data_IF_216796325615
#
_entry.id   IF_216796325615
#
_cell.length_a   1.000
_cell.length_b   1.000
_cell.length_c   1.000
_cell.angle_alpha   90.00
_cell.angle_beta   90.00
_cell.angle_gamma   90.00
#
_symmetry.space_group_name_H-M   'P 1'
#
loop_
_entity.id
_entity.type
_entity.pdbx_description
1 polymer ?
#
# COMPACT_ATOMS: atom_id res chain seq x y z
N UNK A 1 -19.07 -7.95 -9.85
CA UNK A 1 -19.11 -7.99 -8.71
C UNK A 1 -19.02 -6.06 -9.10
N UNK A 2 -19.33 -5.57 -7.84
CA UNK A 2 -19.11 -4.05 -8.04
C UNK A 2 -18.00 -3.71 -7.57
N UNK A 3 -17.10 -3.17 -8.47
CA UNK A 3 -15.75 -2.16 -8.56
C UNK A 3 -15.69 -1.18 -7.15
N UNK A 4 -16.96 -1.25 -6.18
CA UNK A 4 -16.52 -0.68 -4.87
C UNK A 4 -16.53 -1.32 -3.81
N UNK A 5 -16.28 -3.05 -4.57
CA UNK A 5 -16.05 -3.88 -3.24
C UNK A 5 -14.38 -4.41 -2.67
N UNK A 6 -13.85 -3.86 -3.48
CA UNK A 6 -12.39 -3.99 -3.36
C UNK A 6 -11.66 -3.03 -2.64
N UNK A 7 -11.23 -3.31 -1.07
CA UNK A 7 -10.98 -2.75 -0.21
C UNK A 7 -9.44 -2.57 -0.15
N UNK A 8 -8.47 -3.00 -1.31
CA UNK A 8 -7.85 -2.66 -0.92
C UNK A 8 -6.81 -2.33 -2.26
N UNK A 9 -5.55 -1.77 -2.74
CA UNK A 9 -4.84 -1.41 -3.28
C UNK A 9 -3.18 -1.96 -3.19
N UNK A 10 -3.09 -2.39 -4.79
CA UNK A 10 -1.82 -3.19 -5.25
C UNK A 10 -0.69 -1.76 -5.21
N UNK A 11 0.08 -1.69 -4.08
CA UNK A 11 1.39 -0.90 -4.02
C UNK A 11 2.98 -0.95 -4.27
N UNK A 12 3.43 -0.74 -4.95
CA UNK A 12 4.91 -1.08 -5.24
C UNK A 12 5.74 -1.56 -3.65
N UNK A 13 6.24 -2.48 -3.38
CA UNK A 13 7.24 -2.63 -2.25
C UNK A 13 8.51 -1.37 -2.06
N UNK A 14 8.80 -0.91 -3.22
CA UNK A 14 9.80 -0.11 -3.35
C UNK A 14 9.31 1.18 -2.60
N UNK A 15 8.43 1.45 -2.23
CA UNK A 15 7.84 2.74 -1.23
C UNK A 15 9.31 3.28 -0.34
N UNK A 16 9.73 2.41 0.71
CA UNK A 16 10.10 2.22 1.83
C UNK A 16 12.05 3.16 1.32
N UNK A 17 12.27 2.38 0.09
CA UNK A 17 13.49 2.75 -0.18
C UNK A 17 13.39 4.32 -0.98
N UNK A 18 12.64 4.49 -1.37
CA UNK A 18 12.74 5.75 -2.37
C UNK A 18 11.57 6.60 -1.81
N UNK A 19 10.79 7.05 -1.07
CA UNK A 19 9.79 7.98 -0.32
C UNK A 19 10.02 8.08 1.26
N UNK A 20 9.68 9.30 1.82
CA UNK A 20 9.71 9.31 3.30
C UNK A 20 8.31 9.07 3.48
N UNK A 21 7.95 9.18 4.69
CA UNK A 21 6.57 8.89 5.57
C UNK A 21 5.55 10.03 4.95
N UNK A 22 6.03 10.88 4.84
CA UNK A 22 4.77 12.05 4.16
C UNK A 22 4.64 12.15 3.36
N UNK A 23 6.14 11.94 2.25
CA UNK A 23 5.23 11.63 0.01
C UNK A 23 4.45 10.36 0.56
N UNK A 24 5.01 8.69 1.66
CA UNK A 24 4.25 7.59 1.27
C UNK A 24 2.80 8.14 1.53
N UNK A 25 2.56 8.90 2.85
CA UNK A 25 1.40 9.14 3.12
C UNK A 25 0.35 9.74 2.18
N UNK A 26 1.22 10.82 1.09
CA UNK A 26 0.11 11.39 -0.12
C UNK A 26 -0.32 9.74 -0.98
N UNK A 27 1.14 9.44 -1.70
CA UNK A 27 1.24 8.25 -2.49
C UNK A 27 0.03 7.15 -1.94
N UNK A 28 -0.12 7.04 -0.60
CA UNK A 28 -1.04 6.03 0.12
C UNK A 28 -2.69 6.82 -0.17
N UNK A 29 -2.69 8.06 0.06
CA UNK A 29 -3.89 8.34 -0.01
C UNK A 29 -4.31 8.62 -1.98
N UNK A 30 -3.25 9.12 -2.85
CA UNK A 30 -3.50 9.51 -4.46
C UNK A 30 -4.01 7.80 -4.78
N UNK A 31 -3.77 6.78 -4.26
CA UNK A 31 -3.84 5.24 -4.72
C UNK A 31 -5.33 4.91 -4.45
N UNK A 32 -5.92 5.41 -3.30
CA UNK A 32 -7.08 4.74 -3.07
C UNK A 32 -8.02 5.93 -3.62
N UNK A 33 -7.72 6.47 -4.06
CA UNK A 33 -8.83 7.42 -5.37
C UNK A 33 -8.51 7.29 -6.45
N UNK A 34 -7.59 6.35 -6.87
CA UNK A 34 -7.14 5.84 -8.42
C UNK A 34 -8.45 4.68 -8.70
N UNK A 35 -8.83 4.53 -10.09
CA UNK A 35 -9.19 3.71 -10.43
C UNK A 35 -8.10 2.47 -10.30
N UNK A 36 -9.15 1.63 -9.72
CA UNK A 36 -8.39 -0.15 -9.44
C UNK A 36 -7.21 -0.61 -10.80
N UNK A 37 -8.16 -1.12 -12.07
CA UNK A 37 -7.32 -1.62 -13.04
C UNK A 37 -6.59 -0.72 -13.90
N UNK A 38 -6.61 1.02 -14.06
CA UNK A 38 -5.90 1.99 -14.84
C UNK A 38 -5.04 2.69 -13.75
N UNK A 39 -5.02 2.76 -13.04
CA UNK A 39 -4.33 3.81 -11.64
C UNK A 39 -4.42 5.46 -12.07
N UNK A 40 -5.67 5.40 -12.97
CA UNK A 40 -5.93 7.24 -13.16
C UNK A 40 -6.55 7.41 -12.47
N UNK A 41 -6.13 8.60 -11.41
CA UNK A 41 -7.02 9.41 -10.51
C UNK A 41 -7.39 11.19 -10.51
N UNK A 42 -8.60 11.21 -10.96
CA UNK A 42 -9.21 12.91 -11.51
C UNK A 42 -9.69 13.15 -9.56
N UNK A 43 -8.95 12.94 -9.14
CA UNK A 43 -8.95 13.80 -7.29
C UNK A 43 -8.30 15.45 -7.11
N UNK A 44 -8.84 16.18 -6.75
CA UNK A 44 -9.33 17.17 -6.73
C UNK A 44 -7.95 17.22 -5.57
N UNK A 45 -7.20 18.14 -5.59
CA UNK A 45 -6.26 18.46 -4.08
C UNK A 45 -7.06 19.26 -2.74
N UNK A 46 -7.94 19.65 -2.95
CA UNK A 46 -9.06 19.74 -1.87
C UNK A 46 -9.58 18.25 -1.34
N UNK A 47 -9.72 17.23 -2.14
CA UNK A 47 -10.23 16.24 -1.58
C UNK A 47 -9.21 15.54 -0.88
N UNK A 48 -7.67 15.56 -1.62
CA UNK A 48 -6.47 14.80 -0.66
C UNK A 48 -6.82 15.42 0.81
N UNK A 49 -6.70 16.92 0.73
CA UNK A 49 -6.20 18.16 1.90
C UNK A 49 -7.27 17.57 2.71
N UNK A 50 -8.99 17.41 2.53
CA UNK A 50 -9.71 17.29 3.51
C UNK A 50 -9.22 15.67 3.95
N UNK A 51 -9.09 14.48 3.26
CA UNK A 51 -8.78 13.30 3.82
C UNK A 51 -7.23 13.22 4.43
N UNK A 52 -6.58 13.86 4.33
CA UNK A 52 -4.78 13.81 4.79
C UNK A 52 -4.66 14.61 5.94
N UNK A 53 -5.61 15.87 5.93
CA UNK A 53 -5.20 17.06 6.97
C UNK A 53 -3.73 18.13 6.08
N UNK A 54 -3.14 17.35 5.29
CA UNK A 54 -2.10 18.20 4.19
C UNK A 54 -1.92 19.56 3.95
N UNK A 55 -1.93 20.27 3.98
CA UNK A 55 -2.46 21.72 3.49
C UNK A 55 -1.92 21.15 1.73
N UNK A 56 -2.74 22.22 1.10
CA UNK A 56 -2.91 22.08 -0.60
C UNK A 56 -1.27 22.35 -1.07
N UNK A 57 -0.66 23.59 -0.43
CA UNK A 57 0.32 23.96 -0.90
C UNK A 57 1.49 22.63 -0.52
N UNK A 58 1.47 22.23 0.02
CA UNK A 58 2.43 20.86 0.73
C UNK A 58 2.20 19.71 -0.09
N UNK A 59 1.02 19.51 -0.23
CA UNK A 59 0.50 18.51 -0.90
C UNK A 59 0.76 18.39 -2.78
N UNK A 60 0.73 19.49 -3.59
CA UNK A 60 1.31 19.98 -4.25
C UNK A 60 2.95 19.65 -4.58
N UNK A 61 3.55 20.07 -3.54
CA UNK A 61 4.99 19.73 -3.36
C UNK A 61 5.30 18.16 -3.36
N UNK A 62 4.48 17.42 -2.44
CA UNK A 62 4.91 15.85 -2.17
C UNK A 62 4.12 15.23 -3.42
N UNK A 63 3.33 15.84 -4.38
CA UNK A 63 2.95 15.32 -5.46
C UNK A 63 3.62 15.44 -6.67
N UNK A 64 4.61 16.56 -6.83
CA UNK A 64 5.59 16.71 -7.41
C UNK A 64 7.10 16.24 -7.32
N UNK A 65 7.30 15.39 -6.26
CA UNK A 65 8.47 14.74 -5.42
C UNK A 65 7.98 13.38 -5.61
N UNK A 66 6.71 12.94 -5.66
CA UNK A 66 6.27 11.42 -6.10
C UNK A 66 6.12 11.42 -7.74
N UNK A 67 6.10 12.36 -9.02
CA UNK A 67 5.95 12.69 -9.82
C UNK A 67 7.90 12.53 -10.55
N UNK A 68 8.01 13.19 -9.90
CA UNK A 68 9.83 13.24 -10.05
C UNK A 68 10.86 11.93 -9.86
N UNK A 69 10.29 11.00 -8.67
CA UNK A 69 10.49 9.84 -8.17
C UNK A 69 9.88 8.82 -9.08
N UNK A 70 8.89 8.91 -9.76
CA UNK A 70 8.62 7.94 -10.86
C UNK A 70 7.32 7.29 -9.99
N UNK A 71 6.50 7.92 -9.60
CA UNK A 71 5.79 6.89 -8.39
C UNK A 71 4.42 7.55 -9.18
N UNK A 72 4.27 8.62 -10.00
CA UNK A 72 2.65 8.81 -10.64
C UNK A 72 3.19 10.26 -11.96
N UNK A 73 2.72 10.31 -13.09
CA UNK A 73 2.48 11.19 -13.97
C UNK A 73 1.45 11.97 -13.83
N UNK A 74 2.01 13.39 -13.85
CA UNK A 74 1.30 14.63 -13.65
C UNK A 74 0.23 14.53 -15.08
N UNK A 75 -0.78 14.86 -15.37
CA UNK A 75 -1.49 15.16 -16.67
C UNK A 75 -2.17 16.62 -16.16
N UNK A 76 -1.90 17.34 -16.98
CA UNK A 76 -2.54 18.74 -16.75
C UNK A 76 -3.48 19.50 -17.91
N UNK A 77 -4.58 19.88 -17.71
CA UNK A 77 -5.18 20.15 -18.46
C UNK A 77 -6.49 21.20 -18.17
N UNK A 78 -6.99 22.19 -19.30
CA UNK A 78 -7.82 23.54 -18.68
C UNK A 78 -9.30 23.16 -19.12
N UNK A 79 -9.71 23.09 -17.76
CA UNK A 79 -11.29 22.50 -17.97
C UNK A 79 -12.24 23.62 -17.26
N UNK A 80 -12.95 24.53 -18.46
CA UNK A 80 -13.89 25.50 -18.02
C UNK A 80 -13.24 26.97 -17.75
N UNK A 81 -14.07 27.49 -16.66
CA UNK A 81 -13.37 28.60 -16.46
C UNK A 81 -14.15 29.07 -14.96
N UNK A 82 -13.19 29.85 -13.98
CA UNK A 82 -12.77 30.09 -12.72
C UNK A 82 -14.46 31.00 -12.77
N UNK A 83 -14.95 31.40 -11.30
CA UNK A 83 -15.70 32.29 -10.98
C UNK A 83 -15.58 33.60 -11.70
N UNK A 84 -13.89 33.82 -11.75
CA UNK A 84 -13.58 35.64 -12.56
C UNK A 84 -13.19 35.27 -13.70
N UNK A 85 -13.52 34.22 -14.33
CA UNK A 85 -13.34 34.20 -16.26
C UNK A 85 -11.67 33.86 -16.21
N UNK A 86 -11.06 33.19 -15.49
CA UNK A 86 -9.89 32.95 -15.55
C UNK A 86 -9.81 31.04 -16.50
N UNK A 87 -9.42 30.47 -17.31
CA UNK A 87 -8.93 29.15 -17.67
C UNK A 87 -8.89 28.20 -16.15
N UNK A 88 -9.59 27.52 -15.63
CA UNK A 88 -9.67 26.27 -14.99
C UNK A 88 -8.22 25.70 -15.03
N UNK A 89 -7.31 25.17 -14.36
CA UNK A 89 -6.26 24.39 -14.41
C UNK A 89 -6.90 23.13 -13.59
N UNK A 90 -6.61 21.74 -14.39
CA UNK A 90 -7.00 20.61 -13.45
C UNK A 90 -6.04 19.66 -13.71
N UNK A 91 -5.18 18.87 -12.72
CA UNK A 91 -4.28 17.84 -12.86
C UNK A 91 -5.16 16.39 -12.10
N UNK A 92 -5.17 15.58 -13.60
CA UNK A 92 -5.00 14.25 -13.23
C UNK A 92 -3.40 13.24 -12.70
N UNK A 93 -3.86 12.59 -12.31
CA UNK A 93 -2.43 11.69 -11.91
C UNK A 93 -2.75 10.24 -12.38
N UNK A 94 -1.77 9.78 -13.23
CA UNK A 94 -1.82 8.64 -13.28
C UNK A 94 -0.46 7.49 -12.38
N UNK A 95 -1.40 6.61 -11.88
CA UNK A 95 -0.27 5.69 -10.81
C UNK A 95 0.41 4.23 -11.94
N UNK A 96 1.16 3.97 -11.89
CA UNK A 96 1.67 2.50 -12.02
C UNK A 96 1.14 1.61 -11.15
N UNK A 97 0.36 0.73 -11.27
CA UNK A 97 -0.69 -0.39 -11.07
C UNK A 97 0.66 -1.55 -10.50
N UNK A 98 1.54 -2.04 -10.24
CA UNK A 98 1.90 -3.33 -9.92
C UNK A 98 2.31 -4.72 -10.17
N UNK A 99 2.24 -5.27 -10.89
CA UNK A 99 1.56 -6.92 -11.38
C UNK A 99 2.61 -7.96 -10.54
N UNK A 100 3.85 -7.03 -9.97
CA UNK A 100 5.02 -8.04 -9.09
C UNK A 100 5.43 -7.26 -8.09
N UNK A 101 5.86 -7.66 -6.79
CA UNK A 101 6.50 -7.07 -6.37
C UNK A 101 5.97 -5.94 -5.16
N UNK A 102 4.59 -6.38 -4.97
CA UNK A 102 3.40 -5.19 -4.46
C UNK A 102 3.22 -5.61 -3.26
N UNK A 103 2.90 -5.05 -2.02
CA UNK A 103 2.09 -4.61 -0.77
C UNK A 103 0.42 -4.88 -1.46
N UNK A 104 -0.53 -5.10 -0.78
CA UNK A 104 -1.84 -5.31 -0.98
C UNK A 104 -2.43 -4.13 0.54
N UNK A 105 -2.49 -3.06 0.24
CA UNK A 105 -2.98 -2.06 1.50
C UNK A 105 -4.62 -2.20 1.47
N UNK A 106 -5.16 -2.37 2.56
CA UNK A 106 -6.56 -2.49 2.67
C UNK A 106 -7.21 -0.80 3.27
N UNK A 107 -7.80 -0.39 2.52
CA UNK A 107 -8.57 0.91 2.68
C UNK A 107 -8.98 1.61 3.76
N UNK A 108 -8.95 0.63 4.82
CA UNK A 108 -8.93 0.61 6.48
C UNK A 108 -7.47 1.26 7.23
N UNK A 109 -6.50 0.78 6.18
CA UNK A 109 -5.29 1.49 6.32
C UNK A 109 -5.57 3.21 6.13
N UNK A 110 -5.75 3.64 5.11
CA UNK A 110 -6.47 4.93 5.09
C UNK A 110 -7.58 5.58 5.77
N UNK A 111 -8.22 4.88 6.17
CA UNK A 111 -9.74 5.25 7.51
C UNK A 111 -9.54 5.19 8.85
N UNK A 112 -8.59 4.50 9.44
CA UNK A 112 -7.87 4.21 10.87
C UNK A 112 -8.01 5.66 11.28
N UNK A 113 -8.78 5.82 12.40
CA UNK A 113 -8.68 6.78 13.16
C UNK A 113 -6.87 6.70 14.68
N UNK A 114 -6.31 7.62 14.68
CA UNK A 114 -4.92 7.14 15.07
C UNK A 114 -5.68 7.79 16.78
N UNK A 115 -6.03 7.98 17.57
CA UNK A 115 -6.43 8.57 19.06
C UNK A 115 -6.85 10.17 18.36
N UNK A 116 -6.56 11.04 19.55
CA UNK A 116 -7.11 12.51 19.06
C UNK A 116 -5.63 13.36 18.65
N UNK A 117 -4.92 12.70 17.59
CA UNK A 117 -3.87 13.40 16.40
C UNK A 117 -4.39 14.08 15.28
N UNK A 118 -4.14 15.53 15.40
CA UNK A 118 -4.51 16.05 14.31
C UNK A 118 -4.14 15.06 13.03
N UNK A 119 -5.51 15.27 11.93
CA UNK A 119 -5.36 14.04 10.91
C UNK A 119 -3.94 14.10 10.41
N UNK A 120 -3.51 15.19 10.04
CA UNK A 120 -1.89 15.38 9.67
C UNK A 120 -1.10 14.25 9.76
N UNK A 121 -0.96 14.60 10.99
CA UNK A 121 0.16 13.84 11.64
C UNK A 121 -0.46 12.41 11.64
N UNK A 122 -1.95 12.09 11.86
CA UNK A 122 -2.62 10.58 11.40
C UNK A 122 -2.03 10.14 9.43
N UNK A 123 -1.80 10.86 9.20
CA UNK A 123 -1.81 10.73 7.97
C UNK A 123 0.07 10.38 7.79
N UNK A 124 0.77 10.83 8.62
CA UNK A 124 2.56 10.50 8.55
C UNK A 124 2.74 9.18 9.12
N UNK A 125 1.65 9.34 10.31
CA UNK A 125 2.05 7.92 10.41
C UNK A 125 1.36 6.45 9.95
N UNK A 126 0.25 6.74 9.54
CA UNK A 126 -0.22 5.88 8.31
C UNK A 126 1.02 5.66 6.96
N UNK A 127 1.86 7.08 6.59
CA UNK A 127 2.70 6.59 5.24
C UNK A 127 3.73 5.69 5.93
N UNK A 128 4.30 6.01 7.39
CA UNK A 128 5.33 5.00 8.09
C UNK A 128 4.73 3.78 8.19
N UNK A 129 3.59 3.03 8.27
CA UNK A 129 3.25 2.01 8.63
C UNK A 129 3.19 1.69 7.17
N UNK A 130 2.56 2.15 6.10
CA UNK A 130 3.11 1.43 4.53
C UNK A 130 4.17 1.57 4.20
N UNK A 131 5.40 2.20 4.34
CA UNK A 131 7.02 1.83 4.54
C UNK A 131 6.97 0.95 5.28
N UNK A 132 6.86 0.59 6.66
CA UNK A 132 7.06 -0.71 7.50
C UNK A 132 6.38 -2.19 7.20
N UNK A 133 5.51 -1.72 6.36
CA UNK A 133 4.82 -3.39 5.24
C UNK A 133 6.00 -3.42 4.73
N UNK A 134 6.81 -2.76 3.74
CA UNK A 134 7.43 -3.19 3.11
C UNK A 134 8.69 -4.02 3.16
N UNK A 135 8.77 -4.02 4.44
CA UNK A 135 10.08 -4.10 5.26
C UNK A 135 9.87 -5.43 6.23
N UNK A 136 8.69 -6.04 6.15
CA UNK A 136 7.96 -7.01 6.55
C UNK A 136 8.29 -8.34 5.91
N UNK A 137 8.60 -9.68 6.91
CA UNK A 137 8.27 -10.93 6.14
C UNK A 137 7.21 -11.12 4.98
N UNK A 138 7.57 -11.64 4.01
CA UNK A 138 6.52 -11.94 3.21
C UNK A 138 5.04 -12.99 3.62
N UNK A 139 4.04 -11.94 3.16
CA UNK A 139 2.72 -12.85 3.68
C UNK A 139 2.04 -12.35 5.32
N UNK A 140 3.02 -11.34 5.63
CA UNK A 140 3.02 -11.31 7.45
C UNK A 140 3.21 -9.70 7.61
N UNK A 141 2.35 -9.33 8.48
CA UNK A 141 2.57 -8.25 9.33
C UNK A 141 3.93 -8.12 10.40
N UNK A 142 4.72 -9.04 10.10
CA UNK A 142 6.28 -8.88 10.94
C UNK A 142 7.24 -8.67 10.28
N UNK A 143 8.09 -7.86 11.12
CA UNK A 143 8.84 -6.99 10.29
C UNK A 143 10.28 -7.71 12.06
N UNK A 144 11.92 -8.52 11.16
CA UNK A 144 12.21 -8.94 12.07
C UNK A 144 13.74 -7.82 12.52
N UNK A 145 13.33 -6.62 11.70
CA UNK A 145 14.61 -5.65 11.29
C UNK A 145 14.59 -4.88 12.77
N UNK A 146 15.34 -4.66 13.74
CA UNK A 146 15.90 -3.48 14.49
C UNK A 146 15.82 -2.06 13.87
N UNK A 147 15.63 -1.44 14.72
CA UNK A 147 15.47 0.61 13.81
C UNK A 147 17.04 0.50 13.45
N UNK A 148 17.82 0.49 13.56
CA UNK A 148 19.21 0.20 12.51
C UNK A 148 18.89 -0.34 11.38
N UNK A 149 18.57 -1.37 11.57
CA UNK A 149 17.94 -1.99 9.92
C UNK A 149 17.07 -1.50 9.72
N UNK A 150 16.25 -0.74 10.01
CA UNK A 150 15.14 -0.42 9.19
C UNK A 150 15.64 1.28 8.73
N UNK A 151 16.86 1.94 9.39
CA UNK A 151 17.34 2.86 8.91
C UNK A 151 18.14 2.49 7.27
N UNK A 152 19.11 1.47 7.34
CA UNK A 152 19.65 1.32 6.79
C UNK A 152 18.40 0.73 5.16
N UNK A 153 17.28 0.23 5.39
CA UNK A 153 16.36 0.14 4.39
C UNK A 153 15.18 0.63 4.46
N UNK A 154 15.43 1.80 4.90
CA UNK A 154 14.16 3.08 4.43
C UNK A 154 14.50 4.01 4.46
N UNK A 155 13.88 5.05 3.58
CA UNK A 155 14.51 7.16 3.55
C UNK A 155 13.70 7.17 4.82
N UNK A 156 14.66 7.10 5.84
CA UNK A 156 14.42 7.75 6.97
C UNK A 156 15.53 7.60 8.39
N UNK A 157 15.17 8.35 8.60
CA UNK A 157 16.84 8.44 9.92
C UNK A 157 16.37 7.49 10.94
N UNK A 158 17.41 7.24 11.91
CA UNK A 158 16.76 6.41 13.22
C UNK A 158 16.13 7.00 13.91
N UNK A 159 16.30 8.43 14.37
CA UNK A 159 15.54 9.23 15.28
C UNK A 159 14.16 9.31 14.33
N UNK A 160 13.87 9.83 13.22
CA UNK A 160 12.54 9.58 12.86
C UNK A 160 11.96 8.24 12.99
N UNK A 161 12.23 7.09 12.78
CA UNK A 161 12.03 6.08 12.78
C UNK A 161 11.45 5.82 14.45
N UNK A 162 12.81 6.07 15.32
CA UNK A 162 12.68 5.65 16.60
C UNK A 162 11.11 5.99 17.15
N UNK A 163 11.30 7.52 16.96
CA UNK A 163 9.78 8.47 17.12
C UNK A 163 8.48 8.08 16.45
N UNK A 164 8.54 7.60 15.34
CA UNK A 164 7.43 7.06 14.56
C UNK A 164 7.12 5.82 15.15
N UNK A 165 7.99 4.69 15.72
CA UNK A 165 7.56 3.59 16.19
C UNK A 165 6.92 3.62 17.69
N UNK A 166 7.73 4.73 18.45
CA UNK A 166 7.21 4.79 19.46
C UNK A 166 5.29 5.35 19.87
N UNK A 167 5.29 6.53 18.49
CA UNK A 167 3.87 6.68 18.26
C UNK A 167 2.83 5.75 17.91
N UNK A 168 3.37 4.45 17.31
CA UNK A 168 2.83 3.61 16.36
C UNK A 168 2.23 2.11 17.67
N UNK A 169 3.55 2.41 18.71
CA UNK A 169 2.97 1.68 19.82
C UNK A 169 1.95 1.79 21.00
N UNK A 170 2.00 3.51 21.13
CA UNK A 170 1.49 4.40 21.93
C UNK A 170 0.11 4.13 21.54
N UNK A 171 -0.51 3.83 20.07
CA UNK A 171 -1.72 3.44 19.49
C UNK A 171 -1.98 2.56 19.28
N UNK A 172 -1.08 1.30 19.29
CA UNK A 172 -1.75 0.04 19.28
C UNK A 172 -1.36 -0.62 18.06
N UNK A 173 -0.99 0.74 16.71
CA UNK A 173 -0.88 0.41 15.62
C UNK A 173 0.27 -0.88 15.11
N UNK A 174 1.47 -1.06 16.27
CA UNK A 174 2.60 -1.71 16.23
C UNK A 174 2.94 -2.37 16.80
N UNK A 175 3.09 -3.84 17.42
CA UNK A 175 3.31 -4.23 19.03
C UNK A 175 4.75 -4.94 18.77
N UNK A 176 5.54 -4.92 19.60
CA UNK A 176 6.36 -5.79 20.11
C UNK A 176 6.32 -7.31 19.98
N UNK A 177 7.33 -8.41 19.47
CA UNK A 177 6.69 -10.00 19.01
C UNK A 177 7.25 -9.68 20.45
N UNK A 178 6.36 -11.23 21.03
CA UNK A 178 6.61 -11.80 22.06
C UNK A 178 7.95 -12.25 22.56
N UNK A 179 9.11 -12.41 21.23
CA UNK A 179 10.37 -13.12 22.23
C UNK A 179 11.40 -11.43 21.59
N UNK A 180 10.66 -10.38 21.83
CA UNK A 180 11.47 -9.63 21.67
C UNK A 180 12.43 -8.87 20.36
N UNK A 181 11.93 -9.43 19.04
CA UNK A 181 12.61 -9.59 18.36
C UNK A 181 12.03 -9.18 16.87
N UNK A 182 12.33 -7.95 16.77
CA UNK A 182 11.08 -6.89 15.56
C UNK A 182 9.82 -6.94 16.16
N UNK A 183 8.73 -6.65 15.40
CA UNK A 183 7.31 -5.86 15.48
C UNK A 183 6.48 -6.64 14.63
N UNK A 184 5.40 -6.67 14.90
CA UNK A 184 4.10 -6.77 14.59
C UNK A 184 3.06 -5.63 13.39
N UNK A 185 2.54 -5.35 13.20
CA UNK A 185 1.90 -4.22 12.49
C UNK A 185 0.79 -4.95 12.54
N UNK A 186 -0.76 -4.02 13.68
CA UNK A 186 -2.32 -4.51 13.33
C UNK A 186 -2.87 -4.93 12.36
N UNK A 187 -3.26 -6.33 12.64
CA UNK A 187 -4.25 -6.72 11.67
C UNK A 187 -5.28 -5.96 11.07
N UNK A 188 -5.56 -6.65 9.78
CA UNK A 188 -6.59 -6.31 8.91
C UNK A 188 -6.44 -4.73 8.38
N UNK A 189 -5.10 -3.99 8.42
CA UNK A 189 -4.34 -2.70 7.50
C UNK A 189 -3.83 -3.33 6.22
N UNK A 190 -3.61 -4.93 6.14
CA UNK A 190 -2.96 -4.85 4.99
C UNK A 190 -3.71 -6.26 4.85
N UNK A 191 -3.89 -6.88 3.06
CA UNK A 191 -4.13 -7.91 3.29
C UNK A 191 -2.97 -9.17 2.32
N UNK A 192 -2.49 -10.20 3.33
CA UNK A 192 -1.30 -11.06 3.36
C UNK A 192 -1.84 -12.38 2.55
N UNK A 193 -2.89 -12.16 2.17
CA UNK A 193 -3.35 -13.63 0.92
C UNK A 193 -2.73 -13.29 -0.19
N UNK A 194 -2.93 -14.15 -1.30
CA UNK A 194 -2.91 -13.97 -2.94
C UNK A 194 -3.82 -13.55 -3.23
N UNK A 195 -4.28 -12.58 -3.89
CA UNK A 195 -5.37 -12.03 -4.54
C UNK A 195 -6.01 -12.68 -5.11
N UNK A 196 -7.52 -13.04 -5.06
CA UNK A 196 -8.44 -14.26 -5.61
C UNK A 196 -7.77 -14.33 -6.73
N UNK A 197 -7.04 -15.33 -7.65
CA UNK A 197 -6.95 -15.60 -8.98
C UNK A 197 -8.39 -15.99 -8.80
N UNK A 198 -9.04 -15.22 -9.71
CA UNK A 198 -10.20 -15.51 -10.89
C UNK A 198 -9.77 -16.56 -11.82
N UNK A 199 -9.85 -18.07 -11.90
CA UNK A 199 -9.22 -18.56 -12.64
C UNK A 199 -10.45 -19.56 -13.29
N UNK A 200 -10.37 -18.69 -14.68
CA UNK A 200 -12.15 -19.00 -15.39
C UNK A 200 -12.13 -20.88 -15.40
N UNK A 201 -13.22 -21.11 -15.09
CA UNK A 201 -13.53 -22.42 -15.24
C UNK A 201 -13.00 -23.35 -16.16
N UNK A 202 -13.26 -23.55 -17.38
CA UNK A 202 -12.55 -24.18 -18.21
C UNK A 202 -10.85 -24.26 -17.97
N UNK A 203 -9.84 -23.66 -17.34
CA UNK A 203 -8.88 -23.53 -16.71
C UNK A 203 -8.46 -24.71 -15.45
N UNK A 204 -9.41 -24.63 -14.62
CA UNK A 204 -9.48 -25.87 -13.54
C UNK A 204 -8.83 -27.03 -13.86
N UNK A 205 -8.83 -27.82 -14.75
CA UNK A 205 -8.59 -28.99 -15.01
C UNK A 205 -7.03 -28.97 -15.31
N UNK A 206 -6.39 -27.76 -16.17
CA UNK A 206 -4.94 -27.98 -16.49
C UNK A 206 -4.18 -27.47 -15.20
N UNK A 207 -4.74 -26.16 -14.67
CA UNK A 207 -4.11 -26.37 -13.37
C UNK A 207 -3.83 -27.32 -12.15
N UNK A 208 -5.38 -28.02 -11.94
CA UNK A 208 -5.10 -29.35 -11.37
C UNK A 208 -3.66 -30.12 -11.83
N UNK A 209 -3.47 -30.48 -13.15
CA UNK A 209 -3.00 -31.05 -13.56
C UNK A 209 -1.57 -30.45 -13.46
N UNK A 210 -0.79 -29.30 -13.63
CA UNK A 210 -0.16 -28.41 -13.47
C UNK A 210 0.30 -28.81 -12.20
N UNK A 211 -0.58 -28.61 -11.24
CA UNK A 211 -0.36 -28.69 -9.66
C UNK A 211 -0.03 -30.41 -9.02
N UNK A 212 -0.62 -31.11 -9.89
CA UNK A 212 -0.10 -32.71 -9.32
C UNK A 212 1.03 -33.01 -10.29
N UNK A 213 1.52 -32.83 -11.34
CA UNK A 213 2.95 -32.41 -11.68
C UNK A 213 3.92 -31.99 -10.98
N UNK A 214 3.59 -30.90 -10.62
CA UNK A 214 4.21 -30.31 -8.94
C UNK A 214 4.94 -31.00 -8.44
N UNK A 215 3.44 -31.27 -7.64
CA UNK A 215 3.62 -32.05 -6.48
C UNK A 215 4.48 -33.33 -6.86
N UNK A 216 4.01 -33.99 -7.61
CA UNK A 216 4.97 -35.29 -7.89
C UNK A 216 6.70 -34.55 -8.38
N UNK A 217 6.93 -33.87 -8.94
CA UNK A 217 8.21 -33.12 -8.90
C UNK A 217 8.91 -33.12 -7.58
N UNK A 218 7.96 -32.67 -6.65
CA UNK A 218 8.79 -31.84 -5.38
C UNK A 218 8.71 -33.29 -3.92
N UNK A 219 7.98 -34.42 -4.35
CA UNK A 219 8.04 -35.54 -3.99
C UNK A 219 8.78 -36.51 -4.43
N UNK A 220 9.18 -36.39 -5.51
CA UNK A 220 10.60 -37.23 -5.91
C UNK A 220 11.68 -36.40 -5.42
N UNK A 221 12.27 -35.31 -5.31
CA UNK A 221 12.86 -34.03 -4.86
C UNK A 221 13.04 -34.02 -3.40
N UNK A 222 11.99 -34.52 -2.44
CA UNK A 222 12.59 -34.63 -1.25
C UNK A 222 11.85 -33.19 -0.67
N UNK A 223 11.06 -32.55 -1.79
CA UNK A 223 11.00 -30.84 -1.36
C UNK A 223 9.50 -30.93 -0.66
N UNK A 224 9.34 -30.13 0.20
CA UNK A 224 8.32 -29.62 1.04
C UNK A 224 7.66 -28.92 0.04
N UNK A 225 6.03 -29.62 -0.80
CA UNK A 225 4.97 -28.73 -1.60
C UNK A 225 3.76 -28.59 -0.96
N UNK A 226 3.60 -27.28 -0.64
CA UNK A 226 2.23 -26.65 0.28
C UNK A 226 1.01 -27.20 -0.34
N UNK A 227 0.49 -27.73 0.52
CA UNK A 227 -1.21 -28.70 -0.19
C UNK A 227 -1.73 -28.16 -0.96
N UNK A 228 -2.33 -28.36 -2.26
CA UNK A 228 -3.76 -27.66 -3.15
C UNK A 228 -4.90 -27.17 -2.05
N UNK A 229 -4.87 -25.96 -2.02
CA UNK A 229 -6.24 -25.40 -1.68
C UNK A 229 -7.22 -25.38 -2.01
N UNK A 230 -7.81 -26.34 -2.24
CA UNK A 230 -9.49 -26.59 -2.56
C UNK A 230 -10.69 -25.48 -1.90
N UNK A 231 -10.27 -25.15 -1.57
CA UNK A 231 -10.95 -23.41 -1.03
C UNK A 231 -10.78 -22.34 -2.00
N UNK A 232 -10.40 -22.47 -2.93
CA UNK A 232 -10.36 -21.78 -4.19
C UNK A 232 -11.35 -22.27 -4.90
N UNK A 233 -11.89 -23.18 -4.98
CA UNK A 233 -13.09 -23.78 -5.72
C UNK A 233 -14.32 -23.42 -5.24
N UNK A 234 -14.16 -22.44 -4.47
CA UNK A 234 -16.19 -21.65 -3.93
C UNK A 234 -16.12 -20.24 -4.32
N UNK A 235 -14.79 -19.25 -4.02
CA UNK A 235 -15.35 -18.23 -4.40
C UNK A 235 -15.11 -17.83 -6.14
N UNK A 236 -16.40 -17.92 -6.65
CA UNK A 236 -16.66 -17.10 -7.77
C UNK A 236 -17.52 -15.81 -7.27
#
# INVERSE_FOLDING_TARGET
MDENELSYRRIRNDVHIRLNNKEAATFLALMFYSDFNTGESHVIHKTLRDKTGIPESTLKKYLKELAEKGFTTPNSYFSGKTPQGKPRRLTDYSTQIPDTCYIMADRKLLDVQIGDLPLKEQSFIKGFILMLKCVCLNFTDTTLYSYRDMEKQMNLSYATIAGLMKQCQEYGLVTPNEKGEGYTIRKGLFYNGYPPIVIPENEWDKLKEAYTAIYEFCKSKRIICPPYDHRLRGRI
#
